data_IF_338986178896
#
_entry.id   IF_338986178896
#
_cell.length_a   1.000
_cell.length_b   1.000
_cell.length_c   1.000
_cell.angle_alpha   90.00
_cell.angle_beta   90.00
_cell.angle_gamma   90.00
#
_symmetry.space_group_name_H-M   'P 1'
#
loop_
_entity.id
_entity.type
_entity.pdbx_description
1 polymer ?
#
# COMPACT_ATOMS: atom_id res chain seq x y z
N UNK A 1 -5.13 8.83 14.40
CA UNK A 1 -5.26 10.20 15.07
C UNK A 1 -4.50 11.38 14.30
N UNK A 2 -4.77 12.08 13.67
CA UNK A 2 -4.56 13.19 13.11
C UNK A 2 -2.90 13.68 14.09
N UNK A 3 -2.18 13.94 13.65
CA UNK A 3 -0.82 14.54 14.35
C UNK A 3 -0.44 16.29 13.85
N UNK A 4 -1.56 16.59 13.87
CA UNK A 4 -1.95 18.00 13.52
C UNK A 4 -0.63 19.03 14.32
N UNK A 5 -0.03 18.56 15.33
CA UNK A 5 0.66 19.54 16.01
C UNK A 5 2.41 19.56 14.94
N UNK A 6 2.73 18.11 14.85
CA UNK A 6 3.50 17.37 14.53
C UNK A 6 3.51 18.06 12.63
N UNK A 7 2.60 18.12 12.00
CA UNK A 7 2.25 18.99 10.81
C UNK A 7 2.51 19.94 10.94
N UNK A 8 2.02 20.60 11.85
CA UNK A 8 2.35 21.89 11.66
C UNK A 8 3.65 22.76 11.88
N UNK A 9 4.75 21.71 12.62
CA UNK A 9 5.68 22.20 13.24
C UNK A 9 6.55 21.58 12.33
N UNK A 10 6.51 20.45 11.25
CA UNK A 10 6.88 20.20 10.27
C UNK A 10 6.62 21.07 9.44
N UNK A 11 5.72 22.14 8.75
CA UNK A 11 5.45 22.62 7.84
C UNK A 11 6.03 24.57 8.35
N UNK A 12 6.12 24.69 9.62
CA UNK A 12 7.12 25.68 10.19
C UNK A 12 8.35 25.81 10.25
N UNK A 13 8.85 24.80 10.06
CA UNK A 13 10.61 24.68 10.09
C UNK A 13 11.25 23.38 8.85
N UNK A 14 10.83 23.29 7.42
CA UNK A 14 11.41 22.12 6.55
C UNK A 14 12.70 21.85 7.07
N UNK A 15 13.53 22.27 7.63
CA UNK A 15 15.11 22.05 8.46
C UNK A 15 14.92 21.35 9.46
N UNK A 16 13.88 21.04 10.37
CA UNK A 16 13.88 20.28 11.36
C UNK A 16 13.02 19.23 11.17
N UNK A 17 12.24 19.38 9.77
CA UNK A 17 11.77 18.05 9.46
C UNK A 17 12.66 17.11 8.25
N UNK A 18 13.59 17.92 7.70
CA UNK A 18 14.68 17.25 6.85
C UNK A 18 15.65 16.58 7.94
N UNK A 19 15.99 17.16 9.16
CA UNK A 19 16.77 16.69 10.41
C UNK A 19 16.52 15.20 10.78
N UNK A 20 14.85 15.52 11.30
CA UNK A 20 14.03 14.09 11.55
C UNK A 20 13.15 13.10 10.75
N UNK A 21 14.05 13.58 9.29
CA UNK A 21 13.80 12.25 8.17
C UNK A 21 15.26 11.47 8.37
N UNK A 22 16.06 12.33 8.01
CA UNK A 22 17.58 11.68 8.40
C UNK A 22 17.95 10.75 9.11
N UNK A 23 17.90 11.63 10.47
CA UNK A 23 18.82 10.72 11.81
C UNK A 23 17.50 10.09 12.58
N UNK A 24 16.37 10.44 12.85
CA UNK A 24 15.26 9.66 13.40
C UNK A 24 14.23 8.76 12.80
N UNK A 25 14.22 8.99 12.01
CA UNK A 25 13.78 7.78 11.12
C UNK A 25 14.70 6.51 10.47
N UNK A 26 16.05 7.31 10.20
CA UNK A 26 16.80 6.82 9.51
C UNK A 26 17.22 5.62 10.36
N UNK A 27 17.66 5.47 11.69
CA UNK A 27 19.08 5.49 12.04
C UNK A 27 18.60 3.97 12.52
N UNK A 28 17.32 2.95 13.30
CA UNK A 28 17.22 2.11 13.50
C UNK A 28 16.08 1.48 13.50
N UNK A 29 15.59 1.02 12.88
CA UNK A 29 14.43 0.33 12.01
C UNK A 29 13.69 -0.76 13.22
N UNK A 30 14.46 -1.45 14.52
CA UNK A 30 13.24 -1.73 15.66
C UNK A 30 13.27 -0.46 16.40
N UNK A 31 13.13 0.37 16.36
CA UNK A 31 12.80 1.98 17.27
C UNK A 31 11.53 2.21 16.93
N UNK A 32 11.19 1.91 15.78
CA UNK A 32 9.88 2.03 15.08
C UNK A 32 8.92 1.78 16.52
N UNK A 33 7.92 2.93 16.92
CA UNK A 33 6.49 2.53 17.35
C UNK A 33 5.86 2.79 15.97
N UNK A 34 4.52 1.74 16.43
CA UNK A 34 3.51 1.57 15.78
C UNK A 34 2.29 2.80 15.33
N UNK A 35 2.61 3.85 15.90
CA UNK A 35 1.96 5.27 15.34
C UNK A 35 2.92 5.90 14.29
N UNK A 36 3.94 5.81 14.52
CA UNK A 36 5.09 6.28 13.36
C UNK A 36 4.98 5.76 11.88
N UNK A 37 4.02 4.25 11.63
CA UNK A 37 4.19 3.86 10.83
C UNK A 37 2.91 3.99 9.79
N UNK A 38 3.30 4.24 8.29
CA UNK A 38 1.66 4.59 7.68
C UNK A 38 1.08 3.13 7.52
N UNK A 39 -0.29 3.53 8.52
CA UNK A 39 -1.30 2.33 7.70
C UNK A 39 -1.69 1.84 6.72
N UNK A 40 -1.03 1.93 5.65
CA UNK A 40 -1.56 1.82 4.11
C UNK A 40 -2.68 0.74 4.18
N UNK A 41 -2.85 -0.12 4.88
CA UNK A 41 -4.02 -1.06 4.91
C UNK A 41 -5.29 -0.36 5.54
N UNK A 42 -5.40 0.57 6.38
CA UNK A 42 -6.42 0.82 6.73
C UNK A 42 -6.73 2.58 5.96
N UNK A 43 -5.72 2.85 5.78
CA UNK A 43 -6.28 4.19 4.52
C UNK A 43 -6.80 4.06 3.32
N UNK A 44 -5.84 3.03 2.93
CA UNK A 44 -6.78 2.40 1.64
C UNK A 44 -8.07 1.96 1.32
N UNK A 45 -8.34 1.15 2.54
CA UNK A 45 -9.87 0.51 3.17
C UNK A 45 -10.94 1.33 3.17
N UNK A 46 -10.13 2.60 4.10
CA UNK A 46 -11.24 3.85 3.44
C UNK A 46 -11.86 4.71 2.69
N UNK A 47 -10.64 4.48 1.84
CA UNK A 47 -10.74 5.47 0.62
C UNK A 47 -11.95 4.68 -0.14
N UNK A 48 -11.15 3.11 -0.36
CA UNK A 48 -12.26 2.56 -0.93
C UNK A 48 -13.40 2.33 -0.69
N UNK A 49 -13.95 2.62 0.59
CA UNK A 49 -15.16 2.32 0.76
C UNK A 49 -15.60 4.10 0.49
N UNK A 50 -15.34 5.15 0.55
CA UNK A 50 -15.31 6.18 1.01
C UNK A 50 -16.31 6.38 -1.11
N UNK A 51 -15.20 5.94 -2.05
CA UNK A 51 -15.11 6.06 -3.64
C UNK A 51 -16.90 5.28 -3.59
N UNK A 52 -16.69 3.92 -3.42
CA UNK A 52 -18.20 2.95 -3.02
C UNK A 52 -19.12 3.94 -2.78
N UNK A 53 -19.00 4.33 -1.37
CA UNK A 53 -20.60 5.49 -1.37
C UNK A 53 -20.42 6.34 -2.22
N UNK A 54 -19.44 6.97 -3.26
CA UNK A 54 -19.49 8.16 -3.93
C UNK A 54 -20.42 7.53 -5.01
N UNK A 55 -20.15 6.32 -5.61
CA UNK A 55 -20.67 5.70 -6.93
C UNK A 55 -21.94 5.48 -6.45
N UNK A 56 -22.19 4.61 -5.25
CA UNK A 56 -23.45 4.50 -5.14
C UNK A 56 -24.69 5.44 -4.88
N UNK A 57 -24.35 6.58 -4.59
CA UNK A 57 -25.40 7.58 -4.36
C UNK A 57 -25.14 9.13 -5.49
N UNK A 58 -24.24 8.36 -6.49
CA UNK A 58 -24.24 9.62 -7.20
C UNK A 58 -25.08 9.48 -8.32
N UNK A 59 -26.46 8.64 -8.58
CA UNK A 59 -27.66 8.77 -9.29
C UNK A 59 -28.53 9.70 -8.41
N UNK A 60 -28.51 9.21 -7.05
CA UNK A 60 -29.71 9.55 -6.58
C UNK A 60 -29.37 11.29 -6.02
N UNK A 61 -27.88 11.82 -5.49
CA UNK A 61 -27.59 12.90 -5.27
C UNK A 61 -26.24 13.34 -5.63
N UNK A 62 -26.30 14.29 -6.68
CA UNK A 62 -25.08 14.67 -7.53
C UNK A 62 -23.79 15.45 -6.67
N UNK A 63 -24.69 15.69 -5.77
CA UNK A 63 -23.73 16.68 -4.54
C UNK A 63 -22.72 15.76 -3.92
N UNK A 64 -23.46 14.60 -3.74
CA UNK A 64 -22.43 13.46 -3.22
C UNK A 64 -20.97 13.20 -4.22
N UNK A 65 -20.93 12.87 -5.22
CA UNK A 65 -19.97 12.88 -6.13
C UNK A 65 -18.61 14.12 -5.86
N UNK A 66 -19.82 15.32 -5.63
CA UNK A 66 -18.63 16.52 -5.61
C UNK A 66 -18.14 16.60 -3.76
N UNK A 67 -19.24 16.25 -2.78
CA UNK A 67 -18.05 15.90 -1.52
C UNK A 67 -17.19 15.06 -2.04
N UNK A 68 -17.27 13.94 -2.37
CA UNK A 68 -16.52 12.90 -2.26
C UNK A 68 -14.55 13.39 -3.29
N UNK A 69 -15.01 13.90 -3.97
CA UNK A 69 -13.87 14.21 -4.45
C UNK A 69 -13.29 16.04 -3.73
N UNK A 70 -13.63 16.54 -2.87
CA UNK A 70 -13.33 17.16 -2.21
C UNK A 70 -12.76 17.20 -1.06
N UNK A 71 -13.19 15.64 -0.70
CA UNK A 71 -12.44 14.62 0.50
C UNK A 71 -11.55 14.55 -0.14
N UNK A 72 -11.17 13.50 -0.83
CA UNK A 72 -10.18 12.96 -1.86
C UNK A 72 -9.18 14.13 -2.22
N UNK A 73 -9.69 15.05 -2.58
CA UNK A 73 -8.39 16.07 -2.94
C UNK A 73 -7.22 16.85 -1.57
N UNK A 74 -8.47 17.07 -0.73
CA UNK A 74 -8.10 17.26 1.03
C UNK A 74 -6.92 16.49 1.65
N UNK A 75 -7.68 14.73 1.32
CA UNK A 75 -7.05 13.93 1.80
C UNK A 75 -5.70 13.38 0.62
N UNK A 76 -5.84 13.73 -0.14
CA UNK A 76 -4.50 13.35 -1.19
C UNK A 76 -3.42 14.83 -0.83
N UNK A 77 -3.85 16.18 -0.35
CA UNK A 77 -2.47 16.47 -0.05
C UNK A 77 -2.51 16.18 1.48
N UNK A 78 -3.03 16.02 2.59
CA UNK A 78 -2.54 15.78 3.76
C UNK A 78 -1.73 14.50 3.70
N UNK A 79 -2.38 13.43 3.15
CA UNK A 79 -1.70 12.17 3.12
C UNK A 79 -0.25 12.56 2.55
N UNK A 80 -0.14 13.75 1.35
CA UNK A 80 1.22 13.44 0.09
C UNK A 80 2.09 14.29 1.33
N UNK A 81 1.78 15.13 1.84
CA UNK A 81 2.14 16.09 3.02
C UNK A 81 2.95 14.95 4.09
N UNK A 82 2.33 14.53 4.49
CA UNK A 82 2.48 13.56 6.18
C UNK A 82 3.32 12.27 5.61
N UNK A 83 3.28 11.54 4.19
CA UNK A 83 4.31 10.79 3.41
C UNK A 83 5.53 11.24 3.49
N UNK A 84 5.78 12.62 2.66
CA UNK A 84 6.93 13.33 2.92
C UNK A 84 7.68 13.77 4.08
N UNK A 85 6.97 14.07 5.34
CA UNK A 85 7.69 14.80 6.46
C UNK A 85 7.81 13.62 7.83
N UNK A 86 6.44 13.14 7.86
CA UNK A 86 6.61 12.29 8.83
C UNK A 86 6.89 10.53 8.85
N UNK A 87 5.97 9.77 8.11
CA UNK A 87 5.93 8.82 7.67
C UNK A 87 7.53 8.29 7.01
N UNK A 88 8.00 7.06 7.48
CA UNK A 88 9.58 6.40 6.71
C UNK A 88 8.97 5.56 5.64
N UNK A 89 9.26 5.50 4.71
CA UNK A 89 9.41 4.68 3.51
C UNK A 89 9.75 3.03 4.19
N UNK A 90 8.24 2.37 4.44
CA UNK A 90 8.42 1.04 5.29
C UNK A 90 8.91 0.31 4.06
N UNK A 91 7.81 0.07 3.14
CA UNK A 91 8.17 -1.29 2.59
C UNK A 91 8.13 -0.13 0.90
N UNK A 92 8.68 -0.82 0.05
CA UNK A 92 8.78 -0.88 -1.52
C UNK A 92 7.97 -1.43 -2.46
N UNK A 93 6.68 -1.57 -1.96
CA UNK A 93 5.78 -2.60 -2.80
C UNK A 93 5.70 -1.70 -4.05
N UNK A 94 6.12 -2.72 -4.86
CA UNK A 94 6.11 -2.25 -6.39
C UNK A 94 4.37 -1.97 -6.64
N UNK A 95 4.23 -1.78 -8.32
CA UNK A 95 2.92 -1.57 -8.51
C UNK A 95 2.01 -2.80 -7.80
N UNK A 96 2.41 -3.63 -6.91
CA UNK A 96 1.29 -5.11 -6.66
C UNK A 96 0.01 -4.19 -5.64
N UNK A 97 0.31 -3.08 -4.81
CA UNK A 97 -0.80 -2.84 -4.01
C UNK A 97 -1.38 -1.83 -5.29
N UNK A 98 -1.40 -1.15 -5.95
CA UNK A 98 -2.32 -0.31 -6.94
C UNK A 98 -2.89 -0.89 -7.86
N UNK A 99 -2.74 -2.23 -7.90
CA UNK A 99 -3.86 -3.01 -8.96
C UNK A 99 -4.72 -3.88 -7.81
N UNK A 100 -3.96 -4.07 -7.03
CA UNK A 100 -5.34 -4.60 -5.64
C UNK A 100 -5.95 -3.57 -5.82
N UNK A 101 -5.96 -2.39 -5.55
CA UNK A 101 -6.70 -1.28 -5.47
C UNK A 101 -8.05 -0.98 -6.96
N UNK A 102 -6.88 -1.21 -8.33
CA UNK A 102 -7.40 -1.07 -9.13
C UNK A 102 -8.95 -2.07 -8.70
N UNK A 103 -8.37 -3.40 -8.77
CA UNK A 103 -9.34 -4.35 -8.64
C UNK A 103 -10.57 -4.13 -7.53
N UNK A 104 -10.35 -3.94 -6.86
CA UNK A 104 -11.53 -3.14 -5.50
C UNK A 104 -12.33 -2.35 -5.98
N UNK A 105 -11.78 -1.15 -7.02
CA UNK A 105 -12.68 0.27 -7.22
C UNK A 105 -13.49 -0.50 -8.29
N UNK A 106 -12.76 -1.63 -9.60
CA UNK A 106 -13.77 -1.80 -10.03
C UNK A 106 -15.13 -3.00 -9.89
N UNK A 107 -14.96 -3.67 -8.76
CA UNK A 107 -15.79 -4.34 -8.15
C UNK A 107 -16.80 -3.30 -7.32
N UNK A 108 -16.46 -2.15 -6.97
CA UNK A 108 -17.73 -1.48 -6.66
C UNK A 108 -18.02 -0.72 -7.52
N UNK A 109 -17.88 -0.17 -8.59
CA UNK A 109 -18.35 0.02 -10.27
C UNK A 109 -19.30 -1.44 -10.71
N UNK A 110 -19.04 -2.12 -10.44
CA UNK A 110 -20.06 -3.77 -10.83
C UNK A 110 -20.54 -3.28 -10.23
N UNK A 111 -20.79 -3.71 -8.63
CA UNK A 111 -22.12 -3.44 -7.70
C UNK A 111 -22.47 -2.41 -7.70
N UNK A 112 -22.74 -1.52 -8.52
CA UNK A 112 -23.38 0.25 -8.87
C UNK A 112 -23.96 -0.56 -9.81
N UNK A 113 -23.28 -0.69 -10.88
CA UNK A 113 -23.98 -1.24 -12.53
C UNK A 113 -25.06 -2.30 -11.79
N UNK A 114 -24.99 -2.94 -10.94
CA UNK A 114 -25.86 -4.48 -11.10
C UNK A 114 -27.19 -3.46 -10.47
N UNK A 115 -27.09 -2.73 -9.39
CA UNK A 115 -27.79 -2.25 -8.56
C UNK A 115 -28.71 -0.99 -9.89
N UNK A 116 -28.36 -0.54 -10.80
CA UNK A 116 -28.96 -0.03 -11.75
C UNK A 116 -29.87 -0.79 -12.72
N UNK A 117 -28.85 -1.89 -13.56
CA UNK A 117 -29.64 -2.58 -13.91
C UNK A 117 -30.71 -3.05 -13.29
N UNK A 118 -30.91 -3.19 -12.22
CA UNK A 118 -32.48 -3.71 -11.53
C UNK A 118 -33.61 -2.67 -11.29
N UNK A 119 -32.94 -1.49 -11.08
CA UNK A 119 -33.42 -0.13 -11.28
C UNK A 119 -34.12 -0.14 -12.32
N UNK A 120 -33.89 0.19 -13.55
CA UNK A 120 -34.08 0.26 -14.79
C UNK A 120 -34.95 -1.21 -15.61
N UNK A 121 -34.46 -2.48 -14.71
CA UNK A 121 -35.67 -3.63 -15.40
C UNK A 121 -36.99 -2.91 -14.82
N UNK A 122 -37.11 -2.56 -13.53
CA UNK A 122 -38.13 -2.28 -12.30
C UNK A 122 -38.98 -1.53 -12.93
N UNK A 123 -37.99 -0.38 -13.52
CA UNK A 123 -39.19 1.06 -14.40
C UNK A 123 -39.24 0.35 -15.47
N UNK A 124 -39.55 -0.27 -16.62
CA UNK A 124 -39.81 -1.12 -17.30
C UNK A 124 -38.79 -0.09 -18.50
N UNK A 125 -37.38 0.20 -18.32
CA UNK A 125 -36.89 1.07 -19.53
C UNK A 125 -36.13 0.49 -20.17
N UNK A 126 -36.48 -0.57 -21.03
CA UNK A 126 -35.75 -1.64 -22.07
C UNK A 126 -35.02 -1.18 -22.77
N UNK A 127 -34.42 -0.23 -23.44
CA UNK A 127 -33.38 0.46 -24.24
C UNK A 127 -32.05 0.74 -23.34
N UNK A 128 -32.64 1.22 -22.13
CA UNK A 128 -31.67 1.95 -20.76
C UNK A 128 -30.87 0.78 -20.26
N UNK A 129 -32.06 -0.46 -19.56
CA UNK A 129 -31.26 -1.37 -19.21
C UNK A 129 -30.70 -2.62 -20.39
N UNK A 130 -30.78 -2.72 -21.48
CA UNK A 130 -30.12 -3.39 -22.87
C UNK A 130 -28.67 -2.38 -22.36
N UNK A 131 -28.23 -0.74 -22.66
CA UNK A 131 -27.42 0.01 -22.66
C UNK A 131 -26.26 -0.66 -21.41
N UNK A 132 -27.28 -0.50 -19.77
CA UNK A 132 -26.41 -1.15 -19.12
C UNK A 132 -26.36 -2.14 -18.62
N UNK A 133 -26.63 -3.15 -19.77
CA UNK A 133 -25.85 -4.83 -19.34
C UNK A 133 -24.78 -4.92 -20.52
N UNK A 134 -24.95 -3.92 -21.49
CA UNK A 134 -23.61 -3.90 -22.17
C UNK A 134 -22.35 -3.59 -21.49
N UNK A 135 -22.89 -2.36 -20.88
CA UNK A 135 -21.50 -1.64 -20.10
C UNK A 135 -21.26 -2.60 -18.88
N UNK A 136 -22.12 -3.26 -18.44
CA UNK A 136 -21.78 -4.62 -17.58
C UNK A 136 -20.81 -5.19 -18.02
N UNK A 137 -21.36 -6.10 -18.86
CA UNK A 137 -20.38 -7.47 -19.68
C UNK A 137 -18.60 -7.02 -20.23
N UNK A 138 -18.87 -5.48 -20.59
CA UNK A 138 -17.70 -4.62 -20.81
C UNK A 138 -16.74 -4.80 -19.17
N UNK A 139 -17.38 -4.37 -18.01
CA UNK A 139 -16.50 -3.90 -17.13
C UNK A 139 -16.00 -5.39 -16.66
N UNK A 140 -16.75 -6.82 -16.20
CA UNK A 140 -16.86 -7.44 -16.21
C UNK A 140 -15.79 -8.25 -16.95
N UNK A 141 -15.45 -8.02 -18.52
CA UNK A 141 -14.21 -8.38 -19.04
C UNK A 141 -12.82 -7.75 -18.78
N UNK A 142 -13.04 -6.56 -18.37
CA UNK A 142 -11.59 -5.68 -17.78
C UNK A 142 -11.50 -6.22 -16.57
N UNK A 143 -12.44 -6.83 -15.78
CA UNK A 143 -12.28 -7.30 -14.20
C UNK A 143 -11.37 -8.42 -14.45
N UNK A 144 -11.92 -9.88 -14.96
CA UNK A 144 -11.14 -10.42 -16.13
C UNK A 144 -9.88 -10.57 -15.90
N UNK A 145 -9.90 -9.64 -17.47
CA UNK A 145 -7.96 -9.11 -17.45
C UNK A 145 -7.59 -8.50 -16.29
N UNK A 146 -7.63 -8.07 -15.57
CA UNK A 146 -7.13 -7.49 -14.05
C UNK A 146 -6.78 -8.44 -13.33
N UNK A 147 -7.88 -9.14 -13.44
CA UNK A 147 -7.23 -10.81 -12.20
C UNK A 147 -6.36 -11.65 -12.89
N UNK A 148 -6.26 -11.63 -14.11
CA UNK A 148 -5.68 -13.04 -14.82
C UNK A 148 -4.31 -11.97 -14.92
N UNK A 149 -4.02 -10.45 -14.78
CA UNK A 149 -2.33 -10.24 -14.87
C UNK A 149 -2.12 -10.08 -13.30
N UNK A 150 -3.08 -10.12 -12.32
CA UNK A 150 -2.59 -10.33 -10.69
C UNK A 150 -2.18 -11.68 -10.55
N UNK A 151 -2.60 -12.62 -11.25
CA UNK A 151 -2.51 -13.69 -11.00
C UNK A 151 -1.42 -14.73 -11.63
N UNK A 152 -0.87 -13.70 -12.82
CA UNK A 152 0.02 -14.28 -13.33
C UNK A 152 1.39 -14.41 -13.13
N UNK A 153 2.48 -15.35 -12.21
CA UNK A 153 3.16 -15.61 -11.47
C UNK A 153 4.52 -15.30 -12.35
N UNK A 154 4.57 -15.27 -13.67
CA UNK A 154 5.99 -14.86 -14.53
C UNK A 154 6.03 -13.44 -14.54
N UNK A 155 5.21 -12.63 -14.11
CA UNK A 155 5.66 -11.23 -14.05
C UNK A 155 6.03 -11.07 -12.40
N UNK A 156 6.08 -11.47 -11.74
CA UNK A 156 6.26 -11.36 -10.09
C UNK A 156 7.67 -11.64 -10.16
N UNK A 157 8.02 -12.94 -10.98
CA UNK A 157 9.35 -13.24 -10.77
C UNK A 157 10.55 -12.29 -11.81
N UNK A 158 9.49 -11.40 -13.03
CA UNK A 158 10.26 -10.63 -14.13
C UNK A 158 10.78 -9.51 -12.63
N UNK A 159 9.65 -8.37 -11.99
CA UNK A 159 10.12 -7.51 -11.10
C UNK A 159 11.15 -7.86 -10.04
N UNK A 160 11.29 -8.84 -9.76
CA UNK A 160 11.84 -9.70 -8.65
C UNK A 160 13.59 -9.39 -9.06
N UNK A 161 13.73 -10.07 -10.33
CA UNK A 161 14.83 -10.01 -11.26
C UNK A 161 15.37 -8.59 -11.99
N UNK A 162 14.82 -7.43 -11.73
CA UNK A 162 14.53 -6.38 -12.57
C UNK A 162 15.54 -5.41 -10.74
N UNK A 163 14.33 -5.86 -9.88
CA UNK A 163 15.09 -5.13 -8.62
C UNK A 163 16.50 -5.21 -8.49
N UNK A 164 16.61 -6.79 -8.60
CA UNK A 164 17.95 -7.18 -8.19
C UNK A 164 19.18 -6.84 -9.13
N UNK A 165 18.75 -6.31 -10.30
CA UNK A 165 19.54 -5.73 -11.56
C UNK A 165 20.04 -4.10 -11.33
N UNK A 166 19.36 -3.17 -10.79
CA UNK A 166 18.90 -2.07 -10.24
C UNK A 166 19.60 -1.88 -9.04
N UNK A 167 19.52 -2.53 -8.04
CA UNK A 167 20.45 -2.45 -6.55
C UNK A 167 21.86 -3.58 -6.97
N UNK A 168 22.20 -2.96 -8.88
CA UNK A 168 23.53 -3.54 -8.75
C UNK A 168 25.04 -2.95 -7.71
N UNK A 169 25.38 -3.57 -6.45
CA UNK A 169 26.00 -3.74 -5.93
C UNK A 169 25.63 -5.03 -5.38
N UNK A 170 24.80 -6.35 -5.35
CA UNK A 170 24.97 -7.91 -5.43
C UNK A 170 24.31 -8.68 -6.15
N UNK A 171 24.61 -8.50 -7.43
CA UNK A 171 25.00 -9.64 -8.42
C UNK A 171 25.58 -11.18 -7.58
N UNK A 172 24.87 -12.07 -7.18
CA UNK A 172 25.33 -13.24 -6.24
C UNK A 172 24.16 -14.11 -5.53
N UNK A 173 23.20 -13.88 -5.78
CA UNK A 173 21.89 -14.97 -5.60
C UNK A 173 21.68 -15.84 -6.39
N UNK A 174 22.31 -17.08 -6.68
CA UNK A 174 22.14 -18.03 -6.81
C UNK A 174 21.15 -18.94 -5.79
N UNK A 175 20.17 -19.54 -6.39
CA UNK A 175 19.26 -20.53 -5.44
C UNK A 175 20.26 -21.35 -4.60
N UNK A 176 21.34 -21.05 -4.55
CA UNK A 176 22.01 -21.70 -3.36
C UNK A 176 21.55 -21.45 -1.80
N UNK A 177 20.92 -22.30 -1.47
CA UNK A 177 20.53 -22.73 -0.06
C UNK A 177 21.55 -21.35 0.89
N UNK A 178 20.45 -20.35 1.01
CA UNK A 178 21.08 -19.75 2.61
C UNK A 178 22.26 -19.63 2.95
N UNK A 179 23.49 -19.15 2.52
CA UNK A 179 24.69 -19.60 2.85
C UNK A 179 24.61 -19.13 4.31
N UNK A 180 25.16 -20.06 5.26
CA UNK A 180 25.40 -19.92 6.42
C UNK A 180 25.64 -18.62 7.36
N UNK A 181 26.96 -18.26 6.08
CA UNK A 181 27.19 -16.93 6.68
C UNK A 181 26.20 -15.40 6.53
N UNK A 182 25.40 -16.24 5.29
CA UNK A 182 24.43 -15.37 5.07
C UNK A 182 23.32 -15.18 6.02
N UNK A 183 22.95 -16.46 6.11
CA UNK A 183 22.09 -16.59 7.21
C UNK A 183 22.79 -15.95 9.33
N UNK A 184 23.73 -16.06 8.92
CA UNK A 184 24.57 -15.82 10.05
C UNK A 184 24.41 -13.75 10.02
N UNK A 185 24.51 -13.22 8.84
CA UNK A 185 24.73 -11.73 8.89
C UNK A 185 23.00 -11.19 9.26
N UNK A 186 22.32 -12.09 8.10
CA UNK A 186 20.61 -12.04 8.78
C UNK A 186 20.69 -12.01 10.22
N UNK A 187 21.13 -13.06 10.79
CA UNK A 187 20.41 -13.19 11.85
C UNK A 187 21.31 -12.06 12.94
N UNK A 188 22.23 -11.80 12.83
CA UNK A 188 23.05 -10.49 13.55
C UNK A 188 22.69 -9.06 13.12
N UNK A 189 21.31 -8.61 12.10
CA UNK A 189 21.16 -7.58 11.48
C UNK A 189 19.86 -8.07 12.16
N UNK A 190 19.05 -9.02 12.29
CA UNK A 190 18.05 -9.42 13.12
C UNK A 190 17.89 -9.43 14.15
N UNK A 191 19.49 -9.62 14.87
CA UNK A 191 18.91 -9.85 16.47
C UNK A 191 19.49 -8.64 16.71
N UNK A 192 17.88 -9.25 17.46
CA UNK A 192 17.04 -8.18 18.29
C UNK A 192 17.77 -8.14 19.83
N UNK A 193 18.07 -6.52 20.33
CA UNK A 193 18.72 -6.28 21.40
C UNK A 193 18.01 -6.90 22.11
N UNK A 194 16.92 -7.35 22.30
CA UNK A 194 16.57 -7.88 23.88
C UNK A 194 16.06 -9.22 23.31
N UNK A 195 16.71 -10.06 22.15
CA UNK A 195 17.26 -11.63 22.67
C UNK A 195 18.40 -11.54 23.68
N UNK A 196 17.86 -11.04 25.13
CA UNK A 196 18.46 -11.87 26.06
C UNK A 196 18.16 -13.53 26.06
N UNK A 197 19.19 -14.16 25.37
CA UNK A 197 19.62 -15.25 25.07
C UNK A 197 21.12 -16.61 24.99
N UNK A 198 21.34 -15.61 24.05
CA UNK A 198 22.78 -16.28 23.64
C UNK A 198 23.75 -15.52 24.19
N UNK A 199 24.21 -15.67 25.47
CA UNK A 199 25.13 -15.55 26.52
C UNK A 199 26.37 -15.88 25.13
N UNK A 200 27.23 -15.26 25.16
CA UNK A 200 28.72 -15.77 24.75
C UNK A 200 28.94 -16.73 25.75
N UNK A 201 29.30 -18.18 25.98
CA UNK A 201 29.91 -19.14 26.35
C UNK A 201 31.37 -18.17 25.95
N UNK A 202 31.66 -17.36 27.13
CA UNK A 202 32.92 -16.95 26.84
C UNK A 202 34.22 -18.26 27.23
N UNK A 203 34.65 -18.92 25.83
CA UNK A 203 35.67 -19.60 26.38
C UNK A 203 36.78 -18.98 26.46
N UNK A 204 36.89 -18.91 28.07
CA UNK A 204 37.80 -18.70 28.95
C UNK A 204 39.03 -19.56 28.97
N UNK A 205 39.76 -20.07 27.84
CA UNK A 205 41.06 -20.44 27.36
C UNK A 205 41.82 -20.10 28.49
N UNK A 206 41.93 -19.99 29.66
CA UNK A 206 42.79 -20.10 30.55
C UNK A 206 43.29 -21.05 31.68
N UNK A 207 44.66 -21.24 31.64
CA UNK A 207 44.68 -23.03 31.91
C UNK A 207 44.85 -23.79 30.82
N UNK A 208 45.79 -24.45 30.15
CA UNK A 208 47.05 -24.45 30.64
C UNK A 208 48.78 -24.13 29.37
#
# INVERSE_FOLDING_TARGET
>A
MLRLGELCLMYLSPKLANYRRRYLNGSQFWRRKQDEVFQYGYFYSQMITMLTIGILFSSISPLVPFAVFLFYTIRNLVDSYGILTIHRREHESGLSLFRKVLCWCIVSLLFFQLLMLVYFHLNDLFFQTIAVAGIFVVSLIVLISQIREMFDPTKLIKIELEDEDCSGLSSRVNESFFSPEDFERWRLEYSHPLIFGTKERTVRSEFD
#
